data_IF_217558164634
#
_entry.id   IF_217558164634
#
_cell.length_a   1.000
_cell.length_b   1.000
_cell.length_c   1.000
_cell.angle_alpha   90.00
_cell.angle_beta   90.00
_cell.angle_gamma   90.00
#
_symmetry.space_group_name_H-M   'P 1'
#
loop_
_entity.id
_entity.type
_entity.pdbx_description
1 polymer ?
#
# COMPACT_ATOMS: atom_id res chain seq x y z
N UNK A 1 -39.13 29.28 -14.91
CA UNK A 1 -39.42 29.34 -13.64
C UNK A 1 -38.70 30.25 -12.88
N UNK A 2 -39.16 31.18 -12.31
CA UNK A 2 -38.73 32.20 -11.80
C UNK A 2 -37.01 32.27 -10.66
N UNK A 3 -36.06 32.75 -10.57
CA UNK A 3 -34.88 33.01 -10.25
C UNK A 3 -35.21 32.58 -8.61
N UNK A 4 -35.94 33.56 -7.63
CA UNK A 4 -36.45 33.89 -6.05
C UNK A 4 -37.15 32.69 -6.06
N UNK A 5 -37.94 31.36 -6.89
CA UNK A 5 -37.96 30.12 -6.85
C UNK A 5 -37.15 29.09 -6.46
N UNK A 6 -36.32 29.32 -7.75
CA UNK A 6 -34.88 28.14 -8.23
C UNK A 6 -34.20 28.36 -7.00
N UNK A 7 -33.78 29.75 -6.38
CA UNK A 7 -33.02 29.95 -4.89
C UNK A 7 -33.16 28.93 -3.73
N UNK A 8 -35.07 29.14 -3.82
CA UNK A 8 -35.63 28.43 -2.83
C UNK A 8 -35.73 26.73 -2.64
N UNK A 9 -35.90 26.55 -4.11
CA UNK A 9 -35.88 24.72 -4.14
C UNK A 9 -34.92 24.41 -4.96
N UNK A 10 -33.87 24.91 -5.12
CA UNK A 10 -32.27 23.79 -5.49
C UNK A 10 -31.41 24.26 -5.10
N UNK A 11 -30.07 23.11 -4.93
CA UNK A 11 -28.97 23.19 -4.61
C UNK A 11 -28.29 24.39 -5.79
N UNK A 12 -27.34 25.32 -5.06
CA UNK A 12 -26.92 26.26 -5.51
C UNK A 12 -25.34 25.39 -5.92
N UNK A 13 -24.87 25.37 -6.94
CA UNK A 13 -23.77 24.88 -7.07
C UNK A 13 -22.42 25.65 -6.18
N UNK A 14 -22.82 26.99 -6.75
CA UNK A 14 -22.04 27.81 -5.67
C UNK A 14 -21.67 27.69 -4.12
N UNK A 15 -22.65 26.81 -3.51
CA UNK A 15 -22.77 26.15 -2.20
C UNK A 15 -21.80 25.34 -1.84
N UNK A 16 -21.70 24.42 -2.72
CA UNK A 16 -20.80 22.76 -2.84
C UNK A 16 -19.74 23.49 -3.10
N UNK A 17 -19.08 24.50 -3.73
CA UNK A 17 -18.22 25.01 -3.88
C UNK A 17 -17.51 25.61 -2.97
N UNK A 18 -18.42 26.28 -1.89
CA UNK A 18 -18.18 26.98 -0.60
C UNK A 18 -17.67 25.81 0.38
N UNK A 19 -18.14 24.53 0.52
CA UNK A 19 -17.86 23.48 1.24
C UNK A 19 -15.94 23.15 0.68
N UNK A 20 -16.10 22.98 -0.76
CA UNK A 20 -14.53 22.38 -0.87
C UNK A 20 -13.82 23.52 -0.71
N UNK A 21 -13.70 24.72 -0.91
CA UNK A 21 -12.83 25.42 -0.45
C UNK A 21 -12.26 25.70 0.95
N UNK A 22 -13.56 25.00 2.04
CA UNK A 22 -12.95 24.95 3.45
C UNK A 22 -12.44 23.85 3.51
N UNK A 23 -12.49 22.53 2.70
CA UNK A 23 -11.60 21.37 2.94
C UNK A 23 -10.46 21.56 1.65
N UNK A 24 -9.41 22.09 1.53
CA UNK A 24 -8.47 22.25 0.33
C UNK A 24 -7.44 20.86 0.60
N UNK A 25 -7.43 20.34 1.66
CA UNK A 25 -6.46 18.90 1.43
C UNK A 25 -7.59 17.60 1.38
N UNK A 26 -8.56 18.17 1.08
CA UNK A 26 -8.89 16.30 0.80
C UNK A 26 -9.48 16.68 -1.20
N UNK A 27 -9.40 15.66 -2.02
CA UNK A 27 -9.78 15.70 -2.95
C UNK A 27 -11.39 15.87 -2.87
N UNK A 28 -11.79 16.78 -3.62
CA UNK A 28 -13.43 17.00 -3.79
C UNK A 28 -14.02 16.70 -5.00
N UNK A 29 -15.04 15.69 -5.37
CA UNK A 29 -15.23 15.06 -6.79
C UNK A 29 -16.89 15.60 -6.45
N UNK A 30 -17.57 16.22 -7.73
CA UNK A 30 -19.21 16.15 -7.97
C UNK A 30 -18.93 15.74 -9.09
N UNK A 31 -19.85 14.86 -9.58
CA UNK A 31 -20.76 13.94 -10.80
C UNK A 31 -21.86 14.32 -10.38
N UNK A 32 -22.03 15.05 -11.89
CA UNK A 32 -22.94 16.05 -11.84
C UNK A 32 -24.37 15.08 -13.26
N UNK A 33 -25.50 14.22 -12.69
CA UNK A 33 -26.11 13.97 -14.19
C UNK A 33 -27.36 14.79 -14.47
N UNK A 34 -27.44 15.89 -15.35
CA UNK A 34 -28.53 16.88 -15.05
C UNK A 34 -28.44 17.26 -16.51
N UNK A 35 -29.50 17.45 -16.77
CA UNK A 35 -29.60 18.55 -18.27
C UNK A 35 -29.05 19.93 -17.73
N UNK A 36 -28.49 20.54 -18.61
CA UNK A 36 -27.91 21.85 -18.34
C UNK A 36 -28.75 22.91 -19.83
N UNK A 37 -29.99 23.01 -19.61
CA UNK A 37 -31.09 23.76 -20.28
C UNK A 37 -31.25 25.35 -19.20
N UNK A 38 -31.19 26.24 -20.25
CA UNK A 38 -31.54 27.40 -19.86
C UNK A 38 -33.20 27.51 -19.26
N UNK A 39 -33.92 28.23 -18.16
CA UNK A 39 -35.39 28.51 -17.94
C UNK A 39 -36.21 29.18 -18.61
N UNK A 40 -35.37 30.47 -18.95
CA UNK A 40 -36.13 31.32 -20.13
C UNK A 40 -35.40 31.35 -21.53
N UNK A 41 -36.57 31.68 -22.84
CA UNK A 41 -36.22 31.67 -24.32
C UNK A 41 -35.47 32.95 -24.34
N UNK A 42 -34.01 32.92 -24.53
CA UNK A 42 -33.06 34.23 -24.65
C UNK A 42 -32.54 34.49 -23.75
N UNK A 43 -32.16 33.85 -22.40
CA UNK A 43 -31.63 34.23 -21.49
C UNK A 43 -30.39 33.49 -21.39
N UNK A 44 -29.29 34.56 -21.46
CA UNK A 44 -27.53 34.34 -21.40
C UNK A 44 -27.59 33.38 -19.98
N UNK A 45 -27.28 32.27 -20.40
CA UNK A 45 -26.88 30.86 -20.11
C UNK A 45 -25.15 31.54 -19.13
N UNK A 46 -25.26 31.85 -17.82
CA UNK A 46 -23.64 31.85 -17.66
C UNK A 46 -22.69 31.12 -18.38
N UNK A 47 -21.96 31.34 -19.24
CA UNK A 47 -20.71 31.07 -19.89
C UNK A 47 -19.32 31.27 -18.87
N UNK A 48 -19.78 31.34 -17.62
CA UNK A 48 -19.17 32.04 -16.73
C UNK A 48 -18.03 30.27 -16.07
N UNK A 49 -17.24 31.32 -16.40
CA UNK A 49 -15.78 29.49 -16.46
C UNK A 49 -16.26 29.59 -14.58
N UNK A 50 -16.74 28.44 -14.50
CA UNK A 50 -16.48 27.64 -13.03
C UNK A 50 -15.33 27.56 -12.83
N UNK A 51 -14.67 28.27 -11.73
CA UNK A 51 -13.65 28.61 -11.31
C UNK A 51 -13.33 27.36 -9.88
N UNK A 52 -13.16 26.40 -10.50
CA UNK A 52 -13.13 25.10 -9.31
C UNK A 52 -12.22 25.34 -8.47
N UNK A 53 -12.19 25.01 -6.92
CA UNK A 53 -11.59 25.26 -5.91
C UNK A 53 -10.27 24.23 -6.35
N UNK A 54 -8.88 24.43 -5.74
CA UNK A 54 -7.39 23.24 -5.35
C UNK A 54 -8.11 22.19 -5.28
N UNK A 55 -7.64 21.38 -5.54
CA UNK A 55 -7.88 19.59 -5.11
C UNK A 55 -9.84 19.42 -5.52
N UNK A 56 -9.75 19.96 -6.38
CA UNK A 56 -11.72 19.25 -7.07
C UNK A 56 -11.56 19.04 -8.16
N UNK A 57 -12.65 17.83 -8.67
CA UNK A 57 -12.77 17.97 -9.79
C UNK A 57 -14.36 17.56 -10.11
N UNK A 58 -15.27 18.44 -11.07
CA UNK A 58 -16.60 18.62 -11.59
C UNK A 58 -16.94 18.22 -12.52
N UNK A 59 -17.67 16.89 -12.84
CA UNK A 59 -18.10 16.24 -14.11
C UNK A 59 -19.39 16.22 -14.48
N UNK A 60 -19.84 17.10 -16.00
CA UNK A 60 -21.38 17.26 -15.96
C UNK A 60 -21.47 16.07 -16.83
N UNK A 61 -22.59 15.36 -16.79
CA UNK A 61 -23.26 14.48 -18.22
C UNK A 61 -23.08 14.53 -19.33
N UNK A 62 -23.27 16.63 -19.89
CA UNK A 62 -23.23 17.54 -20.87
C UNK A 62 -22.56 18.21 -20.74
N UNK A 63 -22.56 18.89 -22.03
CA UNK A 63 -21.98 20.42 -22.29
C UNK A 63 -22.89 21.32 -22.49
N UNK A 64 -22.90 22.39 -21.85
CA UNK A 64 -23.67 23.46 -21.67
C UNK A 64 -24.72 23.67 -23.08
N UNK A 65 -25.88 23.93 -22.27
CA UNK A 65 -26.67 23.99 -23.79
C UNK A 65 -27.32 22.84 -24.02
N UNK A 66 -26.65 21.48 -23.69
CA UNK A 66 -26.92 20.34 -24.34
C UNK A 66 -28.34 19.75 -23.38
N UNK A 67 -28.76 18.40 -23.89
CA UNK A 67 -29.92 17.74 -22.91
C UNK A 67 -29.03 16.27 -22.87
N UNK A 68 -29.34 16.13 -21.48
CA UNK A 68 -29.21 14.91 -21.15
C UNK A 68 -30.25 13.77 -21.42
N UNK A 69 -29.45 12.96 -22.11
CA UNK A 69 -30.52 11.13 -22.73
C UNK A 69 -30.79 10.65 -21.60
N UNK A 70 -32.18 10.57 -20.68
CA UNK A 70 -32.44 9.98 -19.92
C UNK A 70 -32.38 8.38 -19.67
N UNK A 71 -32.21 8.11 -21.25
CA UNK A 71 -32.53 6.69 -21.69
C UNK A 71 -31.24 6.53 -22.37
N UNK A 72 -30.80 5.17 -21.57
CA UNK A 72 -29.54 4.41 -22.50
C UNK A 72 -29.24 3.17 -22.14
N UNK A 73 -28.51 3.12 -21.37
CA UNK A 73 -27.62 1.08 -20.55
C UNK A 73 -28.69 1.01 -19.65
N UNK A 74 -29.36 0.08 -19.66
CA UNK A 74 -29.98 -1.32 -18.81
C UNK A 74 -30.28 -0.33 -17.68
N UNK A 75 -31.54 1.12 -18.11
CA UNK A 75 -32.12 1.32 -17.07
C UNK A 75 -31.94 2.75 -16.64
N UNK A 76 -30.48 3.09 -17.14
CA UNK A 76 -29.42 4.46 -16.96
C UNK A 76 -29.11 5.35 -17.67
N UNK A 77 -29.16 6.16 -17.52
CA UNK A 77 -28.48 7.65 -18.54
C UNK A 77 -27.33 7.00 -19.33
N UNK A 78 -27.14 7.68 -20.60
CA UNK A 78 -26.00 6.97 -21.48
C UNK A 78 -24.52 7.58 -20.49
N UNK A 79 -24.63 8.35 -19.62
CA UNK A 79 -23.87 8.76 -19.06
C UNK A 79 -23.31 8.45 -18.19
N UNK A 80 -24.32 7.69 -17.17
CA UNK A 80 -24.24 7.11 -15.96
C UNK A 80 -23.82 5.83 -16.32
N UNK A 81 -24.44 4.89 -17.35
CA UNK A 81 -24.20 4.13 -17.56
C UNK A 81 -22.79 3.89 -18.13
N UNK A 82 -22.13 4.74 -19.16
CA UNK A 82 -21.02 4.85 -19.33
C UNK A 82 -19.42 5.10 -17.97
N UNK A 83 -20.33 5.49 -17.20
CA UNK A 83 -19.34 5.96 -15.93
C UNK A 83 -19.42 4.38 -15.35
N UNK A 84 -20.06 3.91 -15.19
CA UNK A 84 -20.19 2.35 -14.40
C UNK A 84 -18.98 1.42 -15.14
N UNK A 85 -19.20 1.44 -16.25
CA UNK A 85 -17.82 0.51 -17.22
C UNK A 85 -16.74 1.17 -16.43
N UNK A 86 -16.53 2.28 -16.36
CA UNK A 86 -14.83 2.75 -16.13
C UNK A 86 -14.84 2.80 -14.84
N UNK A 87 -15.74 3.17 -13.70
CA UNK A 87 -15.19 3.75 -12.59
C UNK A 87 -14.57 2.24 -11.03
N UNK A 88 -15.01 1.41 -11.81
CA UNK A 88 -14.57 0.17 -10.96
C UNK A 88 -13.06 -0.37 -11.71
N UNK A 89 -12.50 0.31 -13.04
CA UNK A 89 -11.22 -0.06 -13.40
C UNK A 89 -10.42 -0.04 -12.35
N UNK A 90 -9.65 -0.86 -12.41
CA UNK A 90 -8.10 -0.65 -11.33
C UNK A 90 -7.50 0.45 -11.65
N UNK A 91 -6.30 1.14 -11.06
CA UNK A 91 -5.44 1.88 -11.84
C UNK A 91 -5.71 3.06 -12.79
N UNK A 92 -6.99 2.84 -12.91
CA UNK A 92 -7.53 4.46 -13.98
C UNK A 92 -7.25 5.33 -13.18
N UNK A 93 -6.63 6.14 -13.63
CA UNK A 93 -6.79 8.05 -12.84
C UNK A 93 -8.37 8.26 -13.64
N UNK A 94 -8.26 9.41 -12.69
CA UNK A 94 -10.04 9.76 -13.03
C UNK A 94 -10.15 10.82 -14.38
N UNK A 95 -9.10 11.22 -14.24
CA UNK A 95 -8.27 12.31 -15.91
C UNK A 95 -8.68 11.13 -17.15
N UNK A 96 -8.17 9.92 -17.21
CA UNK A 96 -8.17 8.76 -17.99
C UNK A 96 -9.79 8.42 -18.09
N UNK A 97 -10.27 8.14 -16.85
CA UNK A 97 -11.41 7.97 -16.67
C UNK A 97 -12.87 8.22 -17.12
N UNK A 98 -12.56 9.66 -16.95
CA UNK A 98 -13.32 10.85 -18.03
C UNK A 98 -13.63 11.04 -19.11
N UNK A 99 -12.15 10.91 -19.79
CA UNK A 99 -11.97 11.00 -20.85
C UNK A 99 -12.26 9.65 -21.57
N UNK A 100 -12.38 8.68 -20.87
CA UNK A 100 -13.07 7.38 -21.88
C UNK A 100 -14.59 7.00 -21.83
N UNK A 101 -14.67 7.91 -20.67
CA UNK A 101 -16.66 8.49 -20.27
C UNK A 101 -16.91 8.54 -21.47
N UNK A 102 -16.28 10.18 -21.73
CA UNK A 102 -16.71 11.41 -22.72
C UNK A 102 -16.51 10.59 -24.06
N UNK A 103 -15.57 9.77 -24.12
CA UNK A 103 -15.28 9.18 -25.67
C UNK A 103 -16.40 8.12 -25.59
N UNK A 104 -17.02 7.48 -24.77
CA UNK A 104 -18.28 6.72 -24.92
C UNK A 104 -19.68 6.99 -25.12
N UNK A 105 -19.74 8.01 -24.45
CA UNK A 105 -21.00 8.92 -24.26
C UNK A 105 -21.43 9.73 -25.44
N UNK A 106 -19.97 10.01 -26.20
CA UNK A 106 -19.84 11.02 -27.83
C UNK A 106 -20.53 9.87 -28.59
N UNK A 107 -19.80 8.40 -28.60
CA UNK A 107 -19.96 7.60 -29.15
C UNK A 107 -21.49 6.94 -29.46
N UNK A 108 -21.82 6.79 -28.55
CA UNK A 108 -23.34 5.94 -28.54
C UNK A 108 -24.44 6.90 -28.29
N UNK A 109 -24.34 8.41 -28.16
CA UNK A 109 -25.12 9.24 -28.44
C UNK A 109 -25.23 9.41 -29.62
N UNK A 110 -24.36 8.99 -30.96
CA UNK A 110 -23.80 9.52 -32.25
C UNK A 110 -23.70 10.94 -32.37
N UNK A 111 -22.77 11.55 -31.48
CA UNK A 111 -22.38 12.38 -31.50
C UNK A 111 -23.21 13.96 -31.15
N UNK A 112 -24.66 13.02 -30.32
CA UNK A 112 -25.52 14.07 -29.97
C UNK A 112 -25.44 14.62 -28.12
N UNK A 113 -24.08 14.06 -27.73
CA UNK A 113 -24.18 14.33 -26.08
C UNK A 113 -22.62 13.99 -25.86
N UNK A 114 -22.10 15.31 -25.32
CA UNK A 114 -20.50 15.19 -25.15
C UNK A 114 -20.61 16.11 -23.46
N UNK A 115 -19.46 14.46 -22.64
CA UNK A 115 -19.70 15.01 -20.97
C UNK A 115 -18.51 15.96 -21.16
N UNK A 116 -18.58 16.71 -19.96
CA UNK A 116 -17.60 17.97 -19.72
C UNK A 116 -17.24 17.65 -18.20
N UNK A 117 -15.98 18.04 -17.94
CA UNK A 117 -15.19 18.36 -16.95
C UNK A 117 -14.32 19.44 -16.95
N UNK A 118 -14.32 19.95 -14.94
CA UNK A 118 -13.39 20.95 -15.22
C UNK A 118 -12.52 20.49 -13.63
N UNK A 119 -11.56 20.41 -13.78
CA UNK A 119 -10.37 19.76 -12.76
C UNK A 119 -9.85 21.16 -12.43
N UNK A 120 -9.44 20.74 -11.21
CA UNK A 120 -7.84 21.93 -10.52
C UNK A 120 -7.42 20.54 -9.25
N UNK A 121 -6.89 19.40 -9.80
CA UNK A 121 -6.44 18.27 -9.05
C UNK A 121 -4.87 18.91 -9.45
N UNK A 122 -4.42 18.70 -8.31
CA UNK A 122 -2.82 18.94 -8.53
C UNK A 122 -2.36 17.11 -8.39
N UNK A 123 -2.62 16.17 -7.69
CA UNK A 123 -2.36 14.87 -8.22
C UNK A 123 -3.30 14.13 -8.47
N UNK A 124 -2.31 12.70 -9.42
CA UNK A 124 -3.37 11.88 -9.58
C UNK A 124 -4.83 11.24 -8.14
N UNK A 125 -5.86 10.85 -8.88
CA UNK A 125 -6.88 10.01 -7.68
C UNK A 125 -7.44 9.25 -8.98
N UNK A 126 -7.31 7.59 -8.23
CA UNK A 126 -7.93 6.52 -8.96
C UNK A 126 -9.61 6.43 -7.77
N UNK A 127 -10.65 6.03 -8.50
CA UNK A 127 -11.70 4.96 -7.89
C UNK A 127 -11.46 3.82 -7.13
N UNK A 128 -10.39 3.59 -8.15
CA UNK A 128 -10.45 2.22 -7.76
C UNK A 128 -8.63 1.73 -8.13
N UNK A 129 -8.18 1.57 -6.64
CA UNK A 129 -6.62 0.91 -6.45
C UNK A 129 -5.77 -0.17 -6.46
N UNK A 130 -7.30 -1.21 -6.04
CA UNK A 130 -7.30 -2.77 -6.61
C UNK A 130 -7.40 -3.17 -4.94
N UNK A 131 -8.13 -2.43 -4.04
CA UNK A 131 -8.17 -2.90 -3.23
C UNK A 131 -9.32 -3.86 -2.57
N UNK A 132 -10.00 -4.24 -3.35
CA UNK A 132 -11.52 -5.22 -3.77
C UNK A 132 -10.73 -6.63 -4.12
N UNK A 133 -9.95 -6.91 -5.07
CA UNK A 133 -9.21 -7.83 -5.39
C UNK A 133 -8.34 -8.44 -4.59
N UNK A 134 -7.97 -7.96 -3.14
CA UNK A 134 -7.33 -8.27 -2.05
C UNK A 134 -8.62 -8.80 -1.10
N UNK A 135 -9.81 -8.44 -1.06
CA UNK A 135 -10.93 -9.34 -0.43
C UNK A 135 -10.77 -10.67 -0.53
N UNK A 136 -11.33 -10.48 -1.83
CA UNK A 136 -11.40 -12.11 -2.35
C UNK A 136 -10.63 -13.12 -2.26
N UNK A 137 -9.07 -12.67 -2.01
CA UNK A 137 -7.54 -13.69 -1.84
C UNK A 137 -7.24 -13.81 -0.65
N UNK A 138 -8.11 -12.78 0.61
CA UNK A 138 -7.66 -12.84 2.18
C UNK A 138 -8.75 -14.13 3.32
N UNK A 139 -8.50 -14.99 3.09
CA UNK A 139 -9.58 -16.12 4.03
C UNK A 139 -9.73 -15.69 5.10
N UNK A 140 -9.60 -14.67 5.40
CA UNK A 140 -9.89 -14.14 6.89
C UNK A 140 -10.86 -12.80 6.83
N UNK A 141 -11.63 -12.74 7.96
CA UNK A 141 -12.79 -11.58 8.15
C UNK A 141 -12.09 -10.17 8.17
N UNK A 142 -12.48 -9.49 7.73
CA UNK A 142 -12.24 -7.64 7.75
C UNK A 142 -11.48 -7.69 9.07
N UNK A 143 -12.08 -8.13 10.30
CA UNK A 143 -12.01 -7.66 11.29
C UNK A 143 -10.76 -8.15 11.90
N UNK A 144 -10.01 -8.92 11.36
CA UNK A 144 -8.29 -9.85 12.21
C UNK A 144 -7.68 -9.09 10.77
N UNK A 145 -8.05 -8.89 9.68
CA UNK A 145 -7.32 -8.01 8.51
C UNK A 145 -6.94 -6.61 9.40
N UNK A 146 -8.13 -5.82 8.96
CA UNK A 146 -8.07 -4.88 9.68
C UNK A 146 -7.64 -4.73 11.69
N UNK A 147 -6.90 -5.35 12.10
CA UNK A 147 -6.77 -5.57 13.47
C UNK A 147 -6.91 -4.62 13.92
N UNK A 148 -6.79 -3.26 14.00
CA UNK A 148 -7.19 -1.81 14.63
C UNK A 148 -8.62 -2.07 15.35
N UNK A 149 -9.29 -2.72 14.66
CA UNK A 149 -10.79 -3.06 14.90
C UNK A 149 -11.63 -4.63 15.54
N UNK A 150 -10.47 -5.36 15.85
CA UNK A 150 -10.18 -6.28 16.27
C UNK A 150 -10.49 -6.16 17.84
N UNK A 151 -12.08 -5.65 18.34
CA UNK A 151 -12.06 -5.86 19.64
C UNK A 151 -13.46 -6.67 20.22
N UNK A 152 -12.87 -8.25 20.89
CA UNK A 152 -14.09 -8.80 21.33
C UNK A 152 -13.92 -8.72 22.62
N UNK A 153 -14.99 -9.44 23.39
CA UNK A 153 -14.83 -9.20 24.73
C UNK A 153 -15.16 -10.40 25.39
N UNK A 154 -14.72 -11.74 24.64
CA UNK A 154 -14.25 -13.06 24.83
C UNK A 154 -12.83 -13.61 25.80
N UNK A 155 -12.80 -14.35 25.96
CA UNK A 155 -11.42 -14.71 27.01
C UNK A 155 -10.35 -14.63 26.06
N UNK A 156 -10.42 -14.73 25.04
CA UNK A 156 -9.49 -14.86 23.48
C UNK A 156 -9.07 -13.30 23.13
N UNK A 157 -10.28 -12.41 23.24
CA UNK A 157 -10.24 -11.20 22.58
C UNK A 157 -9.39 -10.04 23.95
N UNK A 158 -9.71 -10.66 25.22
CA UNK A 158 -9.42 -9.93 26.32
C UNK A 158 -7.61 -10.12 26.08
N UNK A 159 -7.07 -11.04 25.66
CA UNK A 159 -5.79 -11.51 26.01
C UNK A 159 -5.30 -10.80 24.87
N UNK A 160 -5.99 -11.45 23.65
CA UNK A 160 -5.42 -10.33 22.56
C UNK A 160 -5.02 -8.85 22.76
N UNK A 161 -6.14 -8.25 23.34
CA UNK A 161 -6.27 -6.55 23.53
C UNK A 161 -5.13 -6.71 24.39
N UNK A 162 -4.63 -7.41 25.78
CA UNK A 162 -3.58 -7.46 26.28
C UNK A 162 -2.05 -7.58 25.76
N UNK A 163 -2.05 -8.01 24.84
CA UNK A 163 -0.89 -8.32 23.79
C UNK A 163 -0.80 -6.94 23.20
N UNK A 164 -1.70 -6.38 22.64
CA UNK A 164 -1.68 -5.03 21.85
C UNK A 164 -1.40 -3.68 22.82
N UNK A 165 -1.40 -3.79 23.91
CA UNK A 165 -0.84 -2.78 24.87
C UNK A 165 0.53 -2.63 25.17
N UNK A 166 1.16 -2.72 24.36
CA UNK A 166 2.78 -1.99 24.35
C UNK A 166 3.46 -2.14 25.50
N UNK A 167 3.43 -2.92 26.50
CA UNK A 167 3.56 -3.24 28.31
C UNK A 167 4.12 -4.58 28.33
N UNK A 168 4.95 -4.69 28.18
CA UNK A 168 5.67 -5.70 28.44
C UNK A 168 5.11 -6.59 29.87
N UNK A 169 5.26 -5.95 30.81
CA UNK A 169 4.56 -6.63 32.35
C UNK A 169 3.02 -7.61 31.89
N UNK A 170 2.16 -6.67 30.83
CA UNK A 170 0.85 -6.97 30.52
C UNK A 170 1.48 -8.35 29.19
N UNK A 171 2.06 -7.87 28.33
CA UNK A 171 2.03 -8.60 27.21
C UNK A 171 2.80 -9.99 27.68
N UNK A 172 3.69 -10.60 28.23
CA UNK A 172 3.67 -11.46 28.47
C UNK A 172 3.51 -12.27 29.23
N UNK A 173 2.82 -12.17 30.51
CA UNK A 173 1.47 -12.90 30.83
C UNK A 173 0.46 -13.13 29.70
N UNK A 174 -0.32 -11.98 29.02
CA UNK A 174 -1.03 -12.58 28.14
C UNK A 174 -0.25 -13.61 27.18
N UNK A 175 0.90 -13.44 26.13
CA UNK A 175 1.07 -14.39 25.46
C UNK A 175 1.49 -15.86 26.06
N UNK A 176 1.82 -15.97 27.58
CA UNK A 176 2.09 -17.32 28.28
C UNK A 176 -0.10 -18.05 28.19
N UNK A 177 0.09 -17.14 28.46
CA UNK A 177 -1.72 -17.34 28.79
C UNK A 177 -2.56 -17.97 27.33
N UNK A 178 -2.49 -17.22 26.08
CA UNK A 178 -2.89 -17.19 24.86
C UNK A 178 -2.18 -18.90 24.39
N UNK A 179 -0.92 -18.99 24.38
CA UNK A 179 -0.07 -20.11 23.64
C UNK A 179 -0.57 -21.35 24.40
N UNK A 180 -1.36 -21.12 25.69
CA UNK A 180 -1.51 -22.34 26.64
C UNK A 180 -3.25 -22.94 25.70
N UNK A 181 -3.79 -22.35 24.86
CA UNK A 181 -5.02 -22.49 24.48
C UNK A 181 -5.18 -23.58 23.16
N UNK A 182 -5.71 -24.71 23.90
CA UNK A 182 -5.79 -25.61 22.97
C UNK A 182 -5.95 -25.43 21.39
N UNK A 183 -5.50 -26.08 20.25
CA UNK A 183 -5.77 -25.87 18.98
C UNK A 183 -7.14 -25.81 18.78
N UNK A 184 -7.61 -26.69 18.84
CA UNK A 184 -9.68 -27.02 18.52
C UNK A 184 -9.96 -25.65 19.33
N UNK A 185 -9.74 -25.44 19.97
CA UNK A 185 -10.68 -24.00 21.00
C UNK A 185 -10.49 -22.82 19.80
N UNK A 186 -9.35 -22.71 19.01
CA UNK A 186 -9.14 -21.69 18.45
C UNK A 186 -9.79 -21.45 16.58
N UNK A 187 -10.42 -20.71 16.26
CA UNK A 187 -10.91 -20.53 14.62
C UNK A 187 -9.75 -20.03 13.72
N UNK A 188 -9.81 -20.29 12.92
CA UNK A 188 -9.18 -19.46 11.63
C UNK A 188 -8.29 -18.14 12.25
N UNK A 189 -9.33 -17.50 12.44
CA UNK A 189 -9.52 -15.85 12.41
C UNK A 189 -8.83 -15.39 13.81
N UNK A 190 -8.52 -16.50 14.90
CA UNK A 190 -8.56 -16.42 16.12
C UNK A 190 -6.85 -16.76 15.77
N UNK A 191 -6.27 -17.69 15.12
CA UNK A 191 -5.02 -17.88 15.00
C UNK A 191 -4.05 -17.25 14.27
N UNK A 192 -4.78 -16.44 12.95
CA UNK A 192 -4.43 -15.24 11.98
C UNK A 192 -3.87 -14.47 13.06
N UNK A 193 -4.98 -13.66 13.62
CA UNK A 193 -4.69 -12.43 15.03
C UNK A 193 -3.61 -12.94 15.81
N UNK A 194 -3.74 -14.05 16.03
CA UNK A 194 -2.52 -14.34 17.03
C UNK A 194 -1.35 -13.93 16.26
N UNK A 195 -1.18 -14.79 15.79
CA UNK A 195 0.15 -14.70 14.39
C UNK A 195 0.56 -13.38 14.33
N UNK A 196 -0.05 -12.13 13.93
CA UNK A 196 0.09 -10.89 13.91
C UNK A 196 0.61 -10.32 15.21
N UNK A 197 -0.22 -10.50 16.37
CA UNK A 197 0.02 -10.12 17.43
C UNK A 197 1.09 -10.44 17.98
N UNK A 198 1.81 -11.82 18.05
CA UNK A 198 2.77 -12.47 18.15
C UNK A 198 3.95 -11.89 17.74
N UNK A 199 4.27 -11.17 16.32
CA UNK A 199 5.06 -10.67 15.45
C UNK A 199 5.21 -8.91 16.13
N UNK A 200 4.44 -9.15 16.30
CA UNK A 200 3.83 -7.26 16.74
C UNK A 200 4.65 -6.66 18.30
N UNK A 201 4.38 -7.84 19.42
CA UNK A 201 5.20 -7.86 20.35
C UNK A 201 6.20 -8.61 20.51
N UNK A 202 6.70 -9.02 19.75
CA UNK A 202 8.21 -9.48 19.30
C UNK A 202 9.27 -8.60 19.34
N UNK A 203 9.03 -7.57 19.01
CA UNK A 203 9.86 -6.19 19.43
C UNK A 203 10.22 -6.23 20.45
N UNK A 204 9.45 -6.26 21.50
CA UNK A 204 9.45 -6.30 23.29
C UNK A 204 9.61 -6.97 24.40
N UNK A 205 8.69 -8.10 23.98
CA UNK A 205 8.03 -8.84 25.04
C UNK A 205 8.85 -10.18 24.74
N UNK A 206 9.46 -10.64 25.70
CA UNK A 206 10.37 -12.02 26.06
C UNK A 206 9.43 -12.98 25.26
N UNK A 207 8.18 -13.31 26.21
CA UNK A 207 7.72 -14.77 25.36
C UNK A 207 7.47 -14.78 24.13
N UNK A 208 7.27 -13.37 23.45
CA UNK A 208 6.97 -13.10 22.04
C UNK A 208 8.34 -13.52 21.00
N UNK A 209 9.63 -13.17 21.87
CA UNK A 209 10.74 -13.64 21.56
C UNK A 209 10.94 -15.01 21.40
N UNK A 210 10.66 -15.50 22.73
CA UNK A 210 10.94 -17.11 23.00
C UNK A 210 10.49 -17.77 21.58
N UNK A 211 8.66 -17.46 21.53
CA UNK A 211 8.02 -18.27 20.48
C UNK A 211 8.80 -18.09 19.26
N UNK A 212 9.12 -17.21 18.89
CA UNK A 212 9.76 -16.43 17.62
C UNK A 212 11.13 -16.76 17.13
N UNK A 213 11.96 -17.07 18.37
CA UNK A 213 13.45 -18.14 18.34
C UNK A 213 13.23 -19.14 17.94
N UNK A 214 12.24 -20.06 17.90
CA UNK A 214 11.84 -21.52 18.17
C UNK A 214 10.47 -21.44 17.20
N UNK A 215 10.45 -20.65 15.76
CA UNK A 215 9.88 -20.31 15.35
C UNK A 215 9.22 -21.88 14.13
N UNK A 216 9.72 -22.58 13.90
CA UNK A 216 9.98 -23.70 13.27
C UNK A 216 8.85 -24.64 14.34
N UNK A 217 9.30 -24.97 15.32
CA UNK A 217 8.62 -25.79 16.69
C UNK A 217 7.79 -25.37 17.10
N UNK A 218 7.37 -24.27 17.09
CA UNK A 218 6.36 -23.52 17.67
C UNK A 218 4.96 -22.98 16.88
N UNK A 219 4.65 -23.09 15.71
CA UNK A 219 4.01 -23.51 14.58
C UNK A 219 3.87 -24.91 14.54
N UNK A 220 4.56 -25.67 14.23
CA UNK A 220 3.85 -27.07 14.02
C UNK A 220 2.53 -27.61 14.87
N UNK A 221 2.55 -26.62 16.13
CA UNK A 221 1.44 -26.97 17.07
C UNK A 221 0.38 -26.50 16.23
N UNK A 222 -0.02 -25.27 15.45
CA UNK A 222 -0.77 -24.73 14.65
C UNK A 222 -1.06 -25.29 13.11
N UNK A 223 -0.42 -26.30 12.82
CA UNK A 223 -0.73 -26.94 11.01
C UNK A 223 -1.91 -28.24 11.42
N UNK A 224 -3.02 -27.32 10.26
CA UNK A 224 -4.02 -28.28 10.20
C UNK A 224 -3.89 -28.53 8.70
N UNK A 225 -4.18 -29.69 8.07
CA UNK A 225 -4.16 -29.81 6.78
C UNK A 225 -3.44 -28.94 5.76
N UNK A 226 -2.07 -28.87 6.14
CA UNK A 226 -1.09 -28.05 5.58
C UNK A 226 -1.46 -26.80 5.77
N UNK A 227 -2.39 -26.10 6.36
CA UNK A 227 -2.40 -25.00 6.69
C UNK A 227 -1.63 -24.42 7.54
N UNK A 228 -1.18 -23.06 7.91
CA UNK A 228 -0.49 -22.38 9.39
C UNK A 228 -1.44 -20.99 9.43
N UNK A 229 -2.88 -20.97 10.07
CA UNK A 229 -2.88 -19.63 9.88
C UNK A 229 -2.46 -18.89 11.17
N UNK A 230 -1.19 -19.11 12.58
CA UNK A 230 -1.05 -18.32 12.66
C UNK A 230 0.62 -17.96 12.15
N UNK A 231 1.15 -18.74 11.11
CA UNK A 231 2.03 -18.44 9.97
C UNK A 231 1.41 -17.17 8.86
N UNK A 232 0.78 -17.43 8.92
CA UNK A 232 -0.13 -16.55 7.53
C UNK A 232 -0.16 -15.26 8.11
N UNK A 233 -0.62 -15.11 9.32
CA UNK A 233 -0.89 -13.98 10.24
C UNK A 233 0.66 -13.20 10.51
N UNK A 234 1.70 -13.81 10.98
CA UNK A 234 3.15 -13.65 11.56
C UNK A 234 3.76 -13.41 9.83
N UNK A 235 3.35 -13.54 8.61
CA UNK A 235 3.42 -13.29 6.96
C UNK A 235 2.38 -12.03 6.70
N UNK A 236 1.52 -12.01 6.94
CA UNK A 236 0.45 -10.71 6.69
C UNK A 236 0.93 -9.65 7.73
N UNK A 237 1.63 -9.20 8.78
CA UNK A 237 2.15 -8.64 9.74
C UNK A 237 3.21 -7.98 9.33
N UNK A 238 4.63 -8.41 8.46
CA UNK A 238 5.54 -8.39 8.03
C UNK A 238 4.95 -7.32 6.75
N UNK A 239 3.87 -6.89 6.02
CA UNK A 239 4.08 -6.86 5.18
C UNK A 239 2.64 -5.84 5.16
N UNK A 240 1.93 -5.64 6.29
CA UNK A 240 0.57 -4.94 6.10
C UNK A 240 0.43 -4.27 7.68
N UNK A 241 -0.11 -3.11 7.30
CA UNK A 241 -0.29 -2.51 8.98
C UNK A 241 -1.86 -3.29 9.13
N UNK A 242 -2.17 -2.23 10.78
CA UNK A 242 -3.20 -2.33 11.11
C UNK A 242 -4.60 -2.31 10.86
N UNK A 243 -3.92 -1.05 9.41
CA UNK A 243 -5.80 -1.32 8.77
C UNK A 243 -6.10 -1.84 7.80
N UNK A 244 -4.28 -2.99 7.70
CA UNK A 244 -4.58 -4.09 6.44
C UNK A 244 -4.69 -3.15 5.11
N UNK A 245 -3.86 -1.78 5.20
CA UNK A 245 -2.45 -1.24 4.34
C UNK A 245 -1.48 -2.07 3.92
N UNK A 246 -0.83 -2.07 2.73
CA UNK A 246 0.11 -2.16 2.29
C UNK A 246 1.47 -1.52 2.41
N UNK A 247 2.66 -1.97 3.53
CA UNK A 247 3.69 -1.26 4.14
C UNK A 247 4.83 -0.74 3.13
N UNK A 248 4.87 -1.39 2.11
CA UNK A 248 5.73 -0.91 0.77
C UNK A 248 7.18 -0.80 1.47
N UNK A 249 8.04 -0.25 1.63
CA UNK A 249 9.48 -0.10 2.10
C UNK A 249 9.18 -0.26 3.53
N UNK A 250 8.27 0.01 4.55
CA UNK A 250 8.62 -0.28 6.11
C UNK A 250 7.99 -1.57 6.44
N UNK A 251 8.20 -3.08 5.83
CA UNK A 251 7.87 -4.33 6.21
C UNK A 251 8.60 -3.80 7.75
N UNK A 252 7.97 -5.33 8.62
CA UNK A 252 8.47 -5.39 10.20
C UNK A 252 9.74 -5.94 9.40
N UNK A 253 11.01 -5.88 10.38
CA UNK A 253 12.08 -6.19 10.01
C UNK A 253 12.34 -7.25 10.74
N UNK A 254 11.59 -7.68 11.90
CA UNK A 254 12.15 -8.49 13.30
C UNK A 254 11.85 -9.96 12.82
N UNK A 255 12.68 -10.70 13.23
CA UNK A 255 13.05 -12.16 13.01
C UNK A 255 12.90 -12.36 11.23
N UNK A 256 13.16 -11.70 10.54
CA UNK A 256 12.90 -11.76 9.08
C UNK A 256 13.72 -12.48 8.78
N UNK A 257 14.92 -12.93 8.55
CA UNK A 257 15.25 -13.80 8.29
C UNK A 257 15.16 -15.23 8.80
N UNK A 258 14.47 -15.09 9.86
CA UNK A 258 13.80 -16.63 10.37
C UNK A 258 12.82 -17.13 9.82
N UNK A 259 11.63 -15.84 9.57
CA UNK A 259 10.40 -16.18 9.09
C UNK A 259 10.63 -16.77 7.53
N UNK A 260 11.02 -15.88 7.08
CA UNK A 260 11.61 -16.38 5.34
C UNK A 260 12.45 -17.52 5.00
N UNK A 261 13.10 -17.73 5.93
CA UNK A 261 13.82 -19.58 5.79
C UNK A 261 12.88 -20.12 5.96
N UNK A 262 11.83 -20.27 6.69
CA UNK A 262 10.62 -21.64 6.73
C UNK A 262 10.10 -21.43 5.02
N UNK A 263 10.88 -20.66 3.99
CA UNK A 263 10.50 -20.87 2.99
C UNK A 263 10.99 -22.33 2.41
N UNK A 264 11.67 -22.83 2.88
CA UNK A 264 12.75 -24.18 2.33
C UNK A 264 11.60 -25.49 2.91
N UNK A 265 10.62 -25.15 4.04
CA UNK A 265 10.14 -26.41 4.68
C UNK A 265 8.96 -26.08 4.04
N UNK A 266 8.73 -27.34 3.41
CA UNK A 266 7.66 -27.73 2.58
C UNK A 266 6.29 -27.70 3.00
N UNK A 267 6.91 -27.86 4.69
CA UNK A 267 4.87 -28.45 5.90
C UNK A 267 4.60 -26.43 5.64
N UNK A 268 5.49 -25.48 5.16
CA UNK A 268 4.92 -24.09 5.14
C UNK A 268 4.92 -23.67 3.85
N UNK A 269 4.52 -24.55 3.23
CA UNK A 269 4.40 -24.26 1.62
C UNK A 269 3.40 -23.62 1.36
N UNK A 270 2.11 -23.68 1.53
CA UNK A 270 0.59 -22.81 1.66
C UNK A 270 0.54 -21.53 2.11
N UNK A 271 1.84 -21.42 3.12
CA UNK A 271 1.61 -20.03 4.20
C UNK A 271 2.36 -19.06 2.99
N UNK A 272 3.22 -19.71 2.58
CA UNK A 272 4.04 -18.55 1.69
C UNK A 272 3.42 -18.40 0.37
N UNK A 273 2.70 -19.63 -0.25
CA UNK A 273 1.86 -19.20 -1.50
C UNK A 273 0.23 -18.53 -0.80
N UNK A 274 -0.04 -18.17 0.28
CA UNK A 274 -0.69 -17.33 0.28
C UNK A 274 -0.13 -16.04 0.75
N UNK A 275 1.39 -15.78 1.15
CA UNK A 275 1.72 -14.16 1.25
C UNK A 275 2.05 -14.02 -0.25
N UNK A 276 2.96 -14.87 -1.08
CA UNK A 276 2.87 -14.30 -2.58
C UNK A 276 1.75 -13.94 -3.46
N UNK A 277 0.75 -14.76 -3.19
CA UNK A 277 -0.54 -14.29 -4.16
C UNK A 277 -0.91 -12.72 -3.09
N UNK A 278 -0.97 -12.46 -1.94
CA UNK A 278 -1.28 -11.18 -1.47
C UNK A 278 -0.44 -10.26 -1.92
N UNK A 279 1.20 -10.38 -2.53
CA UNK A 279 2.56 -9.41 -2.76
C UNK A 279 2.04 -9.56 -4.08
N UNK A 280 1.55 -10.18 -5.00
CA UNK A 280 1.45 -10.22 -6.79
C UNK A 280 0.41 -9.26 -6.82
N UNK A 281 -0.29 -8.53 -5.89
CA UNK A 281 -1.65 -7.83 -6.21
C UNK A 281 -0.80 -6.50 -5.79
N UNK A 282 0.30 -6.69 -5.04
CA UNK A 282 0.77 -5.22 -4.57
C UNK A 282 1.29 -4.69 -5.60
N UNK A 283 1.38 -3.50 -6.76
CA UNK A 283 2.68 -3.12 -7.82
C UNK A 283 3.63 -1.93 -7.15
N UNK A 284 4.33 -3.09 -6.71
CA UNK A 284 5.06 -2.89 -5.86
C UNK A 284 6.05 -3.19 -5.81
N UNK A 285 7.49 -2.71 -6.94
CA UNK A 285 8.84 -3.51 -7.45
C UNK A 285 9.65 -3.25 -6.47
N UNK A 286 9.96 -3.05 -5.47
CA UNK A 286 10.99 -3.05 -4.11
C UNK A 286 10.77 -3.62 -3.26
N UNK A 287 10.40 -4.67 -3.57
CA UNK A 287 9.94 -6.06 -2.71
C UNK A 287 10.54 -7.15 -2.94
N UNK A 288 10.80 -8.35 -3.03
CA UNK A 288 11.38 -9.73 -2.62
C UNK A 288 9.47 -10.22 -2.18
N UNK A 289 9.29 -10.83 -3.30
CA UNK A 289 8.32 -12.13 -3.14
C UNK A 289 8.57 -13.51 -2.74
N UNK A 290 8.58 -14.10 -1.46
CA UNK A 290 9.02 -15.32 -0.68
C UNK A 290 7.94 -16.20 -1.67
N UNK A 291 8.90 -16.83 -2.26
CA UNK A 291 8.16 -18.52 -3.07
C UNK A 291 8.76 -19.64 -2.28
N UNK A 292 8.14 -20.64 -3.00
CA UNK A 292 8.74 -21.88 -3.00
C UNK A 292 10.15 -22.08 -3.75
N UNK A 293 10.48 -21.49 -4.64
CA UNK A 293 11.65 -21.17 -5.62
C UNK A 293 12.35 -20.38 -5.18
N UNK A 294 13.52 -20.65 -5.09
CA UNK A 294 14.39 -19.16 -4.65
C UNK A 294 15.03 -18.72 -5.83
N UNK A 295 14.68 -17.23 -6.01
CA UNK A 295 14.82 -16.30 -6.86
C UNK A 295 16.07 -15.39 -6.65
N UNK A 296 17.19 -15.81 -7.28
CA UNK A 296 18.26 -15.12 -7.28
C UNK A 296 17.89 -13.81 -7.35
N UNK A 297 18.42 -12.38 -6.44
CA UNK A 297 17.90 -10.93 -6.31
C UNK A 297 19.20 -10.24 -6.85
N UNK A 298 19.72 -9.99 -7.93
CA UNK A 298 21.27 -9.66 -9.11
C UNK A 298 20.74 -7.89 -8.55
N UNK A 299 22.01 -7.64 -8.05
CA UNK A 299 22.12 -6.50 -7.48
C UNK A 299 23.40 -5.68 -8.35
N UNK A 300 23.03 -4.87 -9.24
CA UNK A 300 24.38 -3.64 -10.15
C UNK A 300 25.67 -2.83 -9.38
N UNK A 301 26.23 -2.73 -8.95
CA UNK A 301 26.99 -1.66 -7.99
C UNK A 301 28.14 -1.03 -9.38
N UNK A 302 28.48 0.52 -8.84
CA UNK A 302 29.32 1.13 -9.35
C UNK A 302 29.98 1.53 -8.36
N UNK A 303 31.00 1.33 -8.04
CA UNK A 303 32.11 2.35 -7.48
C UNK A 303 33.30 2.56 -7.55
N UNK A 304 33.80 3.66 -7.32
CA UNK A 304 35.21 4.34 -7.51
C UNK A 304 35.94 4.31 -6.40
N UNK A 305 37.47 4.26 -6.60
CA UNK A 305 38.23 3.70 -5.36
C UNK A 305 38.27 5.78 -5.33
N UNK A 306 38.14 6.03 -4.00
CA UNK A 306 38.63 7.26 -3.48
C UNK A 306 39.22 7.50 -2.11
N UNK A 307 40.11 8.44 -1.97
CA UNK A 307 41.35 8.23 -0.87
C UNK A 307 40.53 9.70 0.35
N UNK A 308 40.62 8.90 1.63
CA UNK A 308 39.42 10.18 2.62
C UNK A 308 40.95 10.40 3.77
N UNK A 309 41.26 11.77 4.04
CA UNK A 309 42.24 11.62 4.83
C UNK A 309 41.74 11.75 6.41
N UNK A 310 41.87 11.00 7.19
CA UNK A 310 41.36 10.94 8.40
C UNK A 310 41.40 11.96 9.90
N UNK A 311 41.05 12.57 10.16
CA UNK A 311 41.30 13.64 11.68
C UNK A 311 42.96 13.12 12.06
N UNK A 312 43.46 12.48 12.06
CA UNK A 312 44.88 11.95 11.96
C UNK A 312 45.69 12.38 11.24
N UNK A 313 45.16 12.95 9.95
CA UNK A 313 46.61 12.75 8.84
C UNK A 313 46.23 11.75 8.02
N UNK A 314 45.81 10.30 8.71
CA UNK A 314 46.06 9.19 7.98
C UNK A 314 44.85 9.17 6.48
N UNK A 315 45.21 8.66 5.49
CA UNK A 315 44.70 8.47 4.12
C UNK A 315 44.29 7.10 3.99
N UNK A 316 42.91 6.87 3.36
CA UNK A 316 42.19 5.74 4.04
C UNK A 316 41.52 5.45 2.52
N UNK A 317 41.80 4.64 1.73
CA UNK A 317 40.75 4.02 0.44
C UNK A 317 39.40 3.87 0.40
N UNK A 318 38.49 4.33 0.40
CA UNK A 318 36.84 3.62 0.06
C UNK A 318 36.81 3.31 -1.30
N UNK A 319 35.71 2.15 -1.53
CA UNK A 319 34.97 2.44 -2.42
C UNK A 319 33.75 3.07 -2.15
N UNK A 320 33.59 3.87 -2.86
CA UNK A 320 32.75 5.10 -3.01
C UNK A 320 31.59 4.68 -3.75
N UNK A 321 30.44 3.85 -3.35
CA UNK A 321 29.37 3.40 -4.21
C UNK A 321 28.66 4.70 -4.78
N UNK A 322 28.86 4.62 -6.23
CA UNK A 322 28.00 5.91 -6.84
C UNK A 322 26.99 5.38 -7.74
N UNK A 323 26.57 4.29 -7.79
CA UNK A 323 25.28 3.75 -8.16
C UNK A 323 24.88 2.16 -7.83
N UNK A 324 23.94 2.11 -7.43
CA UNK A 324 23.04 0.58 -6.97
C UNK A 324 21.81 0.48 -7.70
N UNK A 325 21.81 -0.58 -8.17
CA UNK A 325 20.78 -1.16 -9.72
C UNK A 325 19.60 -2.30 -8.98
N UNK A 326 18.47 -2.08 -9.19
CA UNK A 326 17.75 -3.12 -8.78
C UNK A 326 16.57 -2.93 -9.48
N UNK A 327 16.53 -4.09 -10.51
CA UNK A 327 15.52 -4.43 -11.75
C UNK A 327 15.28 -2.99 -12.74
N UNK A 328 16.58 -2.49 -12.99
CA UNK A 328 16.42 -1.23 -13.66
C UNK A 328 16.52 0.14 -12.67
N UNK A 329 15.84 -0.19 -11.45
CA UNK A 329 15.56 0.89 -10.45
C UNK A 329 16.73 1.41 -9.92
N UNK A 330 17.29 2.81 -9.60
CA UNK A 330 18.66 3.15 -9.33
C UNK A 330 17.58 3.08 -7.65
N UNK A 331 18.33 2.78 -6.70
CA UNK A 331 17.76 2.49 -5.56
C UNK A 331 19.13 3.58 -4.39
N UNK A 332 20.03 3.62 -4.91
CA UNK A 332 21.08 4.02 -3.80
C UNK A 332 20.85 5.40 -2.57
N UNK A 333 20.09 6.21 -3.31
CA UNK A 333 19.32 7.15 -2.61
C UNK A 333 18.36 6.76 -1.31
N UNK A 334 17.22 5.25 -1.62
CA UNK A 334 17.02 4.74 -0.50
C UNK A 334 17.68 4.22 0.83
N UNK A 335 19.36 3.72 0.19
CA UNK A 335 20.11 3.44 1.09
C UNK A 335 21.11 4.03 1.68
N UNK A 336 20.98 5.37 1.38
CA UNK A 336 21.55 6.71 2.64
C UNK A 336 21.81 6.36 3.55
N UNK A 337 20.32 6.46 4.15
CA UNK A 337 20.02 6.34 5.60
C UNK A 337 20.80 4.96 6.51
N UNK A 338 21.30 4.61 5.99
CA UNK A 338 22.30 3.11 6.62
C UNK A 338 23.70 3.96 7.31
N UNK A 339 24.06 4.96 6.41
CA UNK A 339 25.06 5.88 6.15
C UNK A 339 26.96 4.99 6.82
N UNK A 340 26.88 4.18 5.72
CA UNK A 340 27.86 3.13 5.55
C UNK A 340 29.13 3.36 5.58
N UNK A 341 30.06 2.98 6.41
CA UNK A 341 31.70 3.41 6.22
C UNK A 341 31.84 2.07 6.77
N UNK A 342 33.46 1.84 5.75
CA UNK A 342 34.84 0.84 5.89
C UNK A 342 33.84 -0.56 6.34
N UNK A 343 32.89 -0.79 5.76
CA UNK A 343 32.18 -1.97 5.81
C UNK A 343 32.51 -2.90 4.15
N UNK A 344 32.36 -4.40 4.34
CA UNK A 344 32.42 -5.03 2.86
C UNK A 344 31.47 -5.35 2.29
N UNK A 345 31.10 -5.90 1.17
CA UNK A 345 29.97 -6.54 0.39
C UNK A 345 29.03 -7.60 0.94
N UNK A 346 29.56 -8.06 2.15
CA UNK A 346 28.56 -8.80 3.32
C UNK A 346 27.80 -8.22 3.69
N UNK A 347 28.08 -7.20 4.18
CA UNK A 347 27.28 -6.11 5.02
C UNK A 347 26.55 -5.05 4.16
N UNK A 348 26.94 -4.90 3.03
CA UNK A 348 25.86 -4.57 1.87
C UNK A 348 24.88 -5.19 1.30
N UNK A 349 24.98 -7.03 1.85
CA UNK A 349 24.04 -7.66 1.13
C UNK A 349 23.03 -7.42 2.45
N UNK A 350 23.46 -7.39 3.94
CA UNK A 350 22.74 -7.45 4.78
C UNK A 350 21.66 -6.18 5.00
N UNK A 351 22.50 -5.17 4.14
CA UNK A 351 21.75 -3.84 4.64
C UNK A 351 20.51 -3.82 3.37
N UNK A 352 21.13 -4.31 2.20
CA UNK A 352 19.77 -4.85 0.49
C UNK A 352 18.95 -6.01 1.19
N UNK A 353 19.25 -6.93 2.05
CA UNK A 353 18.01 -7.84 2.10
C UNK A 353 17.17 -7.11 3.22
N UNK A 354 17.82 -6.70 4.43
CA UNK A 354 17.18 -5.63 4.78
C UNK A 354 15.93 -4.65 4.63
N UNK A 355 16.94 -3.92 3.19
CA UNK A 355 16.23 -2.80 2.22
C UNK A 355 14.61 -3.92 1.48
N UNK A 356 15.25 -4.74 0.82
CA UNK A 356 14.12 -5.25 0.09
C UNK A 356 13.23 -5.97 0.73
N UNK A 357 12.89 -6.58 1.86
CA UNK A 357 12.70 -7.66 2.86
C UNK A 357 13.20 -8.81 2.01
N UNK A 358 13.98 -9.09 2.12
CA UNK A 358 14.93 -10.28 1.17
C UNK A 358 15.62 -10.70 2.24
N UNK A 359 15.98 -12.56 1.84
CA UNK A 359 17.45 -13.61 2.39
C UNK A 359 18.41 -12.55 1.86
N UNK A 360 19.28 -12.57 3.21
CA UNK A 360 20.70 -11.72 2.51
C UNK A 360 21.83 -12.79 1.45
N UNK A 361 21.21 -14.14 1.77
CA UNK A 361 21.52 -15.62 0.58
C UNK A 361 21.38 -15.58 -0.38
N UNK A 362 20.40 -15.15 -0.60
CA UNK A 362 19.51 -14.85 -2.28
C UNK A 362 20.36 -13.53 -3.13
N UNK A 363 20.86 -12.53 -2.27
CA UNK A 363 21.09 -11.28 -2.88
C UNK A 363 23.00 -11.45 -3.39
N UNK A 364 22.58 -11.42 -5.08
CA UNK A 364 24.16 -11.13 -5.60
C UNK A 364 24.52 -9.71 -6.06
N UNK A 365 25.77 -9.51 -5.76
CA UNK A 365 26.69 -8.47 -5.98
C UNK A 365 27.05 -8.26 -7.03
N UNK A 366 27.07 -7.79 -7.95
CA UNK A 366 27.87 -7.36 -9.77
C UNK A 366 28.51 -5.82 -9.66
N UNK A 367 29.83 -5.79 -9.11
CA UNK A 367 30.17 -4.45 -8.72
C UNK A 367 31.12 -4.91 -9.84
N UNK A 368 31.62 -3.42 -10.37
CA UNK A 368 32.87 -3.17 -11.22
C UNK A 368 34.42 -3.04 -10.81
N UNK A 369 33.97 -3.20 -9.14
CA UNK A 369 35.35 -3.34 -8.34
C UNK A 369 35.40 -4.15 -7.26
N UNK A 370 36.26 -4.77 -6.73
CA UNK A 370 36.24 -5.45 -5.12
C UNK A 370 35.67 -4.44 -4.18
N UNK A 371 34.63 -4.76 -3.39
CA UNK A 371 33.80 -4.18 -2.17
C UNK A 371 34.41 -4.52 -0.83
N UNK A 372 35.80 -4.26 -0.47
CA UNK A 372 36.04 -4.61 0.38
C UNK A 372 35.85 -3.25 1.98
N UNK A 373 35.86 -2.04 1.78
CA UNK A 373 35.68 -0.92 2.31
C UNK A 373 35.13 -0.24 1.81
N UNK A 374 33.66 -0.27 1.87
CA UNK A 374 32.45 0.16 0.90
C UNK A 374 32.24 1.99 2.07
N UNK A 375 31.97 3.19 0.96
CA UNK A 375 31.13 4.41 1.57
C UNK A 375 29.75 4.46 0.80
N UNK A 376 28.99 4.63 1.76
CA UNK A 376 28.03 5.13 1.13
C UNK A 376 27.15 6.42 2.47
N UNK A 377 27.68 7.54 1.45
CA UNK A 377 26.90 8.79 2.00
C UNK A 377 26.72 10.04 0.95
N UNK A 378 25.81 10.56 1.93
CA UNK A 378 24.89 11.51 0.64
C UNK A 378 25.78 13.03 0.44
N UNK A 379 26.72 13.07 1.28
CA UNK A 379 27.58 14.11 1.44
C UNK A 379 29.21 13.48 2.00
N UNK A 380 29.79 13.85 0.82
CA UNK A 380 31.16 14.07 1.09
C UNK A 380 31.88 14.94 1.11
N UNK A 381 31.18 15.77 1.61
CA UNK A 381 31.67 17.19 2.14
C UNK A 381 31.55 17.66 3.27
N UNK A 382 29.93 16.86 4.19
CA UNK A 382 30.24 17.47 5.51
C UNK A 382 30.34 17.03 6.78
N UNK A 383 31.09 15.97 6.63
CA UNK A 383 31.90 15.42 7.70
C UNK A 383 33.48 15.68 8.18
N UNK A 384 33.71 17.12 7.89
CA UNK A 384 35.10 17.31 8.49
C UNK A 384 35.07 18.61 9.36
#
# INVERSE_FOLDING_TARGET
>A
MNEYHCRQTCIQLTDLLKIYKKNPDKVNIAIIDACRKSFERGGIIANSPIQAPRGSLIAFSTSPNEGASDVGFEGHSIFTGALLNYVGREHLSVEELFKKVRKTVYNVSGGKQTSWEHTSLIGDFYFNTGQLTHSQMIPYSEEVVKDAKYSKNDDFGCLIAKIKSYDWNIQNPAILEVLRIKLSKLDKNQQFVLGRNILQASGAANEAKIFMNSLPSSLRKYQIDGENHVLNGILFEIYFDSRGEFRKSNTKKYFIDKILNLRKDETFYKSFSFLSNLLHTVDYNLIYIPGSIDEIIDIDVIANVETVTSASGKEIEYQVISRLTFNSVDILNDIYKYNVRGKDDLYLKEILGNFLTAPAELIHIHSNIGLKKIMISKDLEDDF
#
